data_IF_694431286636
#
_entry.id   IF_694431286636
#
_cell.length_a   1.000
_cell.length_b   1.000
_cell.length_c   1.000
_cell.angle_alpha   90.00
_cell.angle_beta   90.00
_cell.angle_gamma   90.00
#
_symmetry.space_group_name_H-M   'P 1'
#
loop_
_entity.id
_entity.type
_entity.pdbx_description
1 polymer ?
#
# COMPACT_ATOMS: atom_id res chain seq x y z
N UNK A 1 -18.55 18.44 -12.07
CA UNK A 1 -18.34 17.06 -11.71
C UNK A 1 -16.92 17.50 -13.34
N UNK A 2 -16.40 18.07 -13.73
CA UNK A 2 -15.56 17.92 -14.58
C UNK A 2 -14.40 19.22 -13.86
N UNK A 3 -14.29 18.89 -12.72
CA UNK A 3 -13.09 19.31 -11.95
C UNK A 3 -11.84 18.18 -12.00
N UNK A 4 -11.81 17.08 -12.05
CA UNK A 4 -10.70 16.17 -11.86
C UNK A 4 -10.37 16.25 -12.80
N UNK A 5 -10.92 16.61 -14.40
CA UNK A 5 -10.09 16.55 -15.48
C UNK A 5 -9.57 17.53 -15.96
N UNK A 6 -9.28 18.97 -14.99
CA UNK A 6 -8.67 20.06 -15.08
C UNK A 6 -6.84 19.63 -14.28
N UNK A 7 -5.94 20.43 -15.31
CA UNK A 7 -4.64 20.28 -14.83
C UNK A 7 -4.70 19.95 -12.79
N UNK A 8 -5.54 20.85 -12.42
CA UNK A 8 -5.13 21.15 -10.83
C UNK A 8 -6.32 20.05 -10.28
N UNK A 9 -6.74 19.40 -10.97
CA UNK A 9 -7.75 17.83 -10.23
C UNK A 9 -6.52 16.83 -10.13
N UNK A 10 -6.09 17.00 -11.75
CA UNK A 10 -5.31 15.74 -11.88
C UNK A 10 -3.88 15.82 -11.14
N UNK A 11 -3.29 17.00 -10.57
CA UNK A 11 -2.84 16.97 -10.04
C UNK A 11 -2.90 16.40 -8.10
N UNK A 12 -4.13 16.85 -7.80
CA UNK A 12 -4.42 16.00 -6.52
C UNK A 12 -5.12 14.95 -6.72
N UNK A 13 -5.49 14.45 -7.39
CA UNK A 13 -5.78 12.74 -7.58
C UNK A 13 -4.20 12.45 -8.08
N UNK A 14 -3.32 12.65 -8.59
CA UNK A 14 -2.27 12.02 -8.65
C UNK A 14 -1.12 11.81 -7.45
N UNK A 15 -1.03 13.04 -6.28
CA UNK A 15 -0.79 13.17 -5.34
C UNK A 15 -1.43 12.00 -4.43
N UNK A 16 -2.48 12.49 -4.41
CA UNK A 16 -3.48 11.46 -3.38
C UNK A 16 -3.64 9.56 -3.78
N UNK A 17 -3.30 9.19 -4.85
CA UNK A 17 -2.54 8.26 -5.49
C UNK A 17 -1.25 7.85 -4.86
N UNK A 18 -0.37 8.57 -4.87
CA UNK A 18 0.54 8.69 -4.65
C UNK A 18 0.98 8.22 -3.08
N UNK A 19 0.16 9.41 -2.01
CA UNK A 19 -0.14 8.74 -0.65
C UNK A 19 0.04 7.43 -0.13
N UNK A 20 -1.52 7.04 -0.62
CA UNK A 20 -1.83 5.43 -0.80
C UNK A 20 -0.91 4.64 -0.95
N UNK A 21 -0.06 4.66 -2.13
CA UNK A 21 0.83 3.85 -2.72
C UNK A 21 2.40 4.07 -1.60
N UNK A 22 2.52 5.30 -0.88
CA UNK A 22 3.82 5.32 -0.10
C UNK A 22 3.48 4.59 1.63
N UNK A 23 2.30 4.16 1.64
CA UNK A 23 1.55 3.58 2.96
C UNK A 23 2.44 2.14 2.72
N UNK A 24 2.80 1.34 1.65
CA UNK A 24 3.31 0.22 1.94
C UNK A 24 5.22 0.67 2.40
N UNK A 25 5.97 1.47 1.56
CA UNK A 25 7.18 1.43 1.62
C UNK A 25 7.52 2.24 3.20
N UNK A 26 6.70 3.38 3.39
CA UNK A 26 6.55 4.02 4.74
C UNK A 26 6.11 2.61 6.08
N UNK A 27 5.48 1.91 6.00
CA UNK A 27 5.21 0.58 7.01
C UNK A 27 6.31 -0.47 6.83
N UNK A 28 6.92 -0.72 5.71
CA UNK A 28 8.30 -1.05 6.19
C UNK A 28 9.44 -0.53 6.95
N UNK A 29 9.59 1.02 6.39
CA UNK A 29 10.69 2.07 7.28
C UNK A 29 10.12 1.52 8.78
N UNK A 30 8.98 1.47 8.80
CA UNK A 30 8.60 2.05 9.95
C UNK A 30 9.03 0.67 10.97
N UNK A 31 8.78 -0.75 10.56
CA UNK A 31 9.15 -2.29 10.92
C UNK A 31 9.92 -2.34 11.35
N UNK A 32 11.16 -2.07 9.98
CA UNK A 32 12.59 -1.61 10.46
C UNK A 32 13.13 -0.89 11.61
N UNK A 33 12.40 0.45 11.23
CA UNK A 33 12.51 1.28 12.57
C UNK A 33 12.12 1.28 14.34
N UNK A 34 11.45 0.04 13.66
CA UNK A 34 10.51 -0.65 15.39
C UNK A 34 11.86 -0.44 16.03
N UNK A 35 11.72 -0.16 17.50
CA UNK A 35 12.32 -0.51 18.47
C UNK A 35 12.25 -2.32 18.66
N UNK A 36 13.03 -3.06 18.13
CA UNK A 36 13.09 -3.99 18.89
C UNK A 36 13.07 -4.50 20.11
N UNK A 37 12.32 -5.51 20.86
CA UNK A 37 12.73 -4.76 22.55
C UNK A 37 13.64 -4.49 23.50
N UNK A 38 13.44 -3.82 24.14
CA UNK A 38 14.28 -3.42 25.05
C UNK A 38 15.92 -4.44 25.53
N UNK A 39 15.44 -5.92 25.23
CA UNK A 39 16.52 -6.94 25.05
C UNK A 39 16.94 -7.36 24.20
N UNK A 40 17.26 -7.00 22.61
CA UNK A 40 17.52 -7.35 21.39
C UNK A 40 19.12 -6.31 21.25
N UNK A 41 20.15 -7.24 21.46
CA UNK A 41 21.18 -7.38 21.03
C UNK A 41 21.66 -6.48 19.51
N UNK A 42 22.22 -5.44 19.21
CA UNK A 42 23.12 -5.26 17.83
C UNK A 42 22.82 -6.12 16.80
N UNK A 43 23.60 -7.40 17.77
CA UNK A 43 23.80 -8.79 16.38
C UNK A 43 22.39 -9.11 16.03
N UNK A 44 21.12 -9.29 17.05
CA UNK A 44 19.85 -9.69 16.39
C UNK A 44 19.15 -8.62 15.58
N UNK A 45 19.54 -7.90 15.42
CA UNK A 45 18.59 -6.74 14.92
C UNK A 45 19.63 -6.68 13.64
N UNK A 46 20.44 -7.10 13.62
CA UNK A 46 21.32 -6.69 12.32
C UNK A 46 21.02 -8.11 11.19
N UNK A 47 20.42 -8.69 12.37
CA UNK A 47 20.08 -10.83 11.51
C UNK A 47 18.88 -10.27 11.02
N UNK A 48 17.99 -9.19 11.69
CA UNK A 48 16.70 -9.44 11.32
C UNK A 48 16.49 -8.36 9.63
N UNK A 49 17.59 -7.15 10.28
CA UNK A 49 17.66 -6.76 8.97
C UNK A 49 18.25 -7.87 7.58
N UNK A 50 19.26 -8.11 7.74
CA UNK A 50 19.58 -8.73 6.69
C UNK A 50 18.16 -9.80 5.77
N UNK A 51 17.71 -10.67 6.98
CA UNK A 51 16.60 -11.67 6.96
C UNK A 51 15.41 -10.73 6.06
N UNK A 52 15.41 -9.75 6.16
CA UNK A 52 13.97 -8.61 5.41
C UNK A 52 14.75 -8.46 3.94
N UNK A 53 16.01 -7.68 4.17
CA UNK A 53 16.62 -7.50 2.58
C UNK A 53 16.63 -8.57 1.65
N UNK A 54 17.15 -9.65 2.15
CA UNK A 54 17.38 -11.33 2.00
C UNK A 54 16.23 -11.51 1.33
N UNK A 55 14.89 -11.74 1.96
CA UNK A 55 13.70 -12.01 1.20
C UNK A 55 13.14 -10.91 -0.01
N UNK A 56 13.00 -9.43 0.60
CA UNK A 56 12.85 -8.74 -0.66
C UNK A 56 13.63 -9.08 -1.92
N UNK A 57 14.62 -9.11 -1.84
CA UNK A 57 15.97 -9.81 -3.40
C UNK A 57 15.59 -11.01 -3.57
N UNK A 58 15.39 -11.87 -2.88
CA UNK A 58 14.53 -13.55 -2.58
C UNK A 58 13.30 -13.34 -3.68
N UNK A 59 12.70 -12.51 -2.63
CA UNK A 59 11.41 -12.33 -3.69
C UNK A 59 11.19 -11.83 -5.30
N UNK A 60 11.43 -10.67 -5.27
CA UNK A 60 12.11 -9.91 -6.62
C UNK A 60 12.98 -10.70 -8.10
N UNK A 61 13.80 -11.32 -7.12
CA UNK A 61 14.28 -12.62 -7.95
C UNK A 61 13.36 -14.02 -8.47
N UNK A 62 12.66 -14.50 -7.61
CA UNK A 62 11.62 -15.75 -7.70
C UNK A 62 10.64 -15.03 -8.46
N UNK A 63 9.73 -13.71 -8.55
CA UNK A 63 9.14 -13.27 -9.18
C UNK A 63 9.91 -13.20 -10.67
N UNK A 64 10.73 -12.72 -10.68
CA UNK A 64 11.47 -12.35 -12.29
C UNK A 64 11.87 -13.78 -12.90
N UNK A 65 12.20 -15.02 -12.10
CA UNK A 65 12.42 -16.19 -13.14
C UNK A 65 11.12 -16.73 -12.86
N UNK A 66 10.25 -16.94 -11.57
CA UNK A 66 9.09 -17.76 -12.12
C UNK A 66 7.60 -17.75 -12.11
N UNK A 67 7.68 -16.03 -12.11
CA UNK A 67 6.77 -15.56 -12.41
C UNK A 67 6.74 -15.77 -14.24
N UNK A 68 6.99 -15.74 -15.02
CA UNK A 68 6.83 -15.77 -16.50
C UNK A 68 6.98 -17.55 -16.86
N UNK A 69 7.58 -18.19 -16.70
CA UNK A 69 7.34 -19.44 -16.81
C UNK A 69 5.89 -20.04 -16.33
N UNK A 70 6.00 -19.60 -15.10
CA UNK A 70 4.31 -20.15 -14.19
C UNK A 70 3.02 -19.64 -15.06
N UNK A 71 3.08 -18.61 -15.64
CA UNK A 71 2.42 -17.89 -16.24
C UNK A 71 1.94 -17.83 -17.91
N UNK A 72 3.39 -18.80 -18.36
CA UNK A 72 3.15 -19.48 -20.03
C UNK A 72 2.68 -20.55 -19.80
N UNK A 73 3.20 -21.34 -18.76
CA UNK A 73 2.18 -22.84 -18.74
C UNK A 73 0.84 -22.90 -18.87
N UNK A 74 0.49 -21.66 -17.89
CA UNK A 74 -0.72 -21.83 -17.78
C UNK A 74 -1.63 -21.37 -19.44
N UNK A 75 -1.35 -20.34 -19.93
CA UNK A 75 -1.83 -19.91 -21.19
C UNK A 75 -1.46 -20.86 -21.87
N UNK A 76 -0.18 -21.75 -21.93
CA UNK A 76 -0.79 -22.70 -22.89
C UNK A 76 -1.51 -23.65 -23.28
N UNK A 77 -1.52 -23.67 -22.03
CA UNK A 77 -2.94 -24.66 -21.63
C UNK A 77 -4.67 -24.00 -21.69
N UNK A 78 -4.35 -23.02 -21.76
CA UNK A 78 -5.56 -22.10 -22.21
C UNK A 78 -6.84 -22.47 -20.80
N UNK A 79 -6.24 -22.26 -19.40
CA UNK A 79 -6.54 -22.07 -17.94
C UNK A 79 -7.05 -20.85 -17.64
N UNK A 80 -7.74 -20.24 -18.25
CA UNK A 80 -8.08 -18.78 -17.51
C UNK A 80 -8.32 -18.68 -16.14
N UNK A 81 -9.39 -19.33 -15.64
CA UNK A 81 -9.48 -19.44 -14.55
C UNK A 81 -8.61 -20.09 -13.67
N UNK A 82 -7.72 -19.99 -13.89
CA UNK A 82 -6.50 -20.82 -13.00
C UNK A 82 -5.09 -19.85 -13.35
N UNK A 83 -5.66 -18.85 -14.27
CA UNK A 83 -4.77 -18.21 -14.60
C UNK A 83 -5.08 -16.74 -13.32
N UNK A 84 -6.12 -16.69 -12.85
CA UNK A 84 -6.47 -15.40 -11.41
C UNK A 84 -6.21 -15.97 -9.97
N UNK A 85 -6.29 -17.58 -9.66
CA UNK A 85 -5.98 -18.41 -9.00
C UNK A 85 -4.69 -18.83 -8.63
N UNK A 86 -3.79 -18.41 -9.73
CA UNK A 86 -2.37 -18.52 -9.78
C UNK A 86 -1.49 -16.53 -9.48
N UNK A 87 -2.48 -16.08 -9.73
CA UNK A 87 -1.86 -14.95 -9.61
C UNK A 87 -2.58 -14.20 -7.98
N UNK A 88 -3.70 -14.69 -7.63
CA UNK A 88 -3.65 -14.12 -5.91
C UNK A 88 -3.13 -15.25 -5.29
N UNK A 89 -2.73 -16.55 -5.56
CA UNK A 89 -1.85 -16.81 -4.65
C UNK A 89 -0.78 -16.90 -5.07
N UNK A 90 0.15 -16.03 -6.41
CA UNK A 90 1.17 -15.03 -5.83
C UNK A 90 1.32 -14.30 -5.21
N UNK A 91 0.22 -13.04 -5.06
CA UNK A 91 0.32 -12.69 -4.52
C UNK A 91 0.20 -12.57 -2.49
N UNK A 92 -0.80 -13.91 -2.54
CA UNK A 92 -0.81 -14.04 -0.52
C UNK A 92 0.62 -14.94 -0.72
N UNK A 93 1.31 -15.58 -1.32
CA UNK A 93 2.28 -16.31 -1.19
C UNK A 93 3.87 -15.40 -0.98
N UNK A 94 3.36 -14.25 -1.81
CA UNK A 94 4.70 -13.58 -1.69
C UNK A 94 4.15 -12.65 0.16
N UNK A 95 3.02 -12.06 -0.28
CA UNK A 95 2.29 -11.60 1.51
C UNK A 95 2.65 -12.49 2.64
N UNK A 96 3.13 -13.93 2.39
CA UNK A 96 3.11 -14.62 3.45
C UNK A 96 4.86 -14.84 3.78
N UNK A 97 5.43 -14.76 2.56
CA UNK A 97 6.83 -15.13 2.88
C UNK A 97 7.57 -13.53 3.59
N UNK A 98 6.93 -12.68 3.47
CA UNK A 98 7.33 -11.21 3.58
C UNK A 98 7.01 -11.15 5.45
N UNK A 99 6.17 -11.83 5.27
CA UNK A 99 5.17 -12.29 7.09
C UNK A 99 6.32 -12.58 7.63
N UNK A 100 6.61 -13.79 7.23
CA UNK A 100 7.61 -14.94 7.94
C UNK A 100 8.87 -13.92 8.18
N UNK A 101 9.70 -13.32 7.03
CA UNK A 101 10.53 -12.78 7.19
C UNK A 101 10.46 -11.92 8.18
N UNK A 102 9.43 -11.08 9.14
CA UNK A 102 9.37 -9.91 9.77
C UNK A 102 9.33 -8.83 9.05
N UNK A 103 8.47 -8.39 8.03
CA UNK A 103 7.84 -7.50 7.33
C UNK A 103 6.61 -7.84 7.03
N UNK A 104 6.49 -7.00 6.52
CA UNK A 104 4.03 -6.30 6.81
C UNK A 104 4.20 -7.40 5.24
N UNK A 105 2.67 -7.86 5.59
CA UNK A 105 1.99 -8.91 4.54
C UNK A 105 2.14 -7.31 3.50
N UNK A 106 1.62 -6.19 3.47
CA UNK A 106 1.32 -5.51 2.37
C UNK A 106 2.35 -5.42 1.62
N UNK A 107 3.80 -5.36 1.91
CA UNK A 107 4.97 -5.23 1.21
C UNK A 107 5.09 -6.62 0.03
N UNK A 108 4.54 -7.41 0.88
CA UNK A 108 4.52 -8.88 -0.03
C UNK A 108 3.57 -8.56 -1.23
N UNK A 109 2.63 -8.25 -0.86
CA UNK A 109 1.31 -8.18 -1.91
C UNK A 109 1.53 -6.83 -3.35
N UNK A 110 2.23 -6.31 -2.53
CA UNK A 110 2.85 -4.58 -3.21
C UNK A 110 3.33 -5.12 -4.45
N UNK A 111 4.80 -5.71 -3.89
CA UNK A 111 5.96 -6.21 -4.19
C UNK A 111 5.44 -7.36 -5.47
N UNK A 112 4.47 -8.30 -4.86
CA UNK A 112 3.98 -9.23 -6.37
C UNK A 112 3.32 -8.76 -7.06
N UNK A 113 2.73 -7.41 -6.88
CA UNK A 113 1.74 -6.50 -7.64
C UNK A 113 2.98 -6.00 -8.70
N UNK A 114 4.21 -5.52 -8.07
CA UNK A 114 4.94 -4.34 -8.78
C UNK A 114 5.81 -5.96 -10.59
N UNK A 115 5.50 -6.78 -9.45
CA UNK A 115 6.38 -8.07 -10.44
C UNK A 115 5.62 -8.40 -11.31
N UNK A 116 4.00 -8.77 -10.79
CA UNK A 116 3.17 -8.88 -12.34
C UNK A 116 2.44 -7.96 -13.01
N UNK A 117 3.11 -6.64 -12.89
CA UNK A 117 2.84 -5.42 -13.88
C UNK A 117 4.14 -5.38 -14.67
N UNK A 118 4.45 -5.97 -14.29
CA UNK A 118 6.08 -6.50 -15.36
C UNK A 118 5.93 -7.42 -16.31
N UNK A 119 5.20 -8.35 -15.80
CA UNK A 119 4.85 -9.48 -16.45
C UNK A 119 4.43 -9.46 -18.40
N UNK A 120 4.68 -9.98 -18.76
CA UNK A 120 4.33 -10.43 -20.42
C UNK A 120 3.02 -10.62 -20.59
N UNK A 121 2.65 -11.25 -19.27
CA UNK A 121 0.85 -11.11 -19.31
C UNK A 121 -0.32 -10.08 -18.27
N UNK A 122 0.51 -9.34 -17.74
CA UNK A 122 -0.07 -7.54 -17.36
C UNK A 122 -1.66 -7.73 -17.84
N UNK A 123 -1.54 -7.52 -18.61
CA UNK A 123 -3.03 -6.54 -19.28
C UNK A 123 -4.17 -8.07 -18.74
N UNK A 124 -3.76 -9.44 -19.24
CA UNK A 124 -4.84 -10.69 -19.46
C UNK A 124 -4.80 -11.07 -17.74
N UNK A 125 -3.61 -10.58 -16.63
CA UNK A 125 -3.82 -11.03 -15.30
C UNK A 125 -5.01 -9.45 -14.87
N UNK A 126 -4.50 -8.39 -15.16
CA UNK A 126 -5.38 -7.49 -14.84
C UNK A 126 -6.88 -7.66 -15.39
N UNK A 127 -7.27 -7.54 -16.43
CA UNK A 127 -8.80 -8.02 -16.95
C UNK A 127 -9.32 -9.44 -15.58
N UNK A 128 -8.40 -9.95 -15.48
CA UNK A 128 -8.80 -11.42 -14.84
C UNK A 128 -8.79 -10.78 -13.53
N UNK A 129 -8.27 -10.43 -12.63
CA UNK A 129 -8.18 -9.64 -11.38
C UNK A 129 -9.03 -8.53 -10.99
N UNK A 130 -9.86 -7.98 -11.81
CA UNK A 130 -10.50 -6.54 -12.12
C UNK A 130 -11.85 -6.66 -11.12
N UNK A 131 -12.38 -8.14 -11.57
CA UNK A 131 -13.77 -8.46 -10.47
C UNK A 131 -13.54 -8.93 -9.32
N UNK A 132 -11.98 -9.09 -8.86
CA UNK A 132 -11.74 -9.62 -7.26
C UNK A 132 -11.57 -8.47 -6.77
N UNK A 133 -10.90 -7.26 -7.32
CA UNK A 133 -10.71 -6.20 -6.42
C UNK A 133 -12.00 -5.57 -5.72
N UNK A 134 -13.31 -5.67 -6.18
CA UNK A 134 -14.31 -5.17 -5.40
C UNK A 134 -14.59 -6.11 -4.28
N UNK A 135 -14.54 -6.98 -4.82
CA UNK A 135 -14.62 -7.86 -3.85
C UNK A 135 -13.53 -7.97 -2.19
N UNK A 136 -12.16 -7.80 -2.54
CA UNK A 136 -11.26 -7.56 -1.88
C UNK A 136 -11.23 -6.46 -1.46
N UNK A 137 -11.59 -5.53 -1.72
CA UNK A 137 -11.68 -4.35 -0.80
C UNK A 137 -13.17 -4.11 -0.31
N UNK A 138 -14.74 -4.70 -0.31
CA UNK A 138 -15.02 -5.41 0.77
C UNK A 138 -14.84 -6.09 1.95
N UNK A 139 -14.21 -6.91 1.49
CA UNK A 139 -13.53 -7.57 2.51
C UNK A 139 -12.57 -6.66 3.89
N UNK A 140 -11.86 -6.12 3.00
CA UNK A 140 -10.83 -5.29 3.28
C UNK A 140 -11.54 -3.85 4.71
N UNK A 141 -12.46 -3.26 4.19
CA UNK A 141 -13.56 -2.52 5.14
C UNK A 141 -14.51 -3.20 5.99
N UNK A 142 -14.08 -4.74 5.86
CA UNK A 142 -15.17 -5.42 6.85
C UNK A 142 -13.77 -5.52 7.64
N UNK A 143 -13.04 -6.20 7.55
CA UNK A 143 -11.99 -6.46 8.49
C UNK A 143 -11.72 -5.05 9.30
N UNK A 144 -11.01 -4.48 8.76
CA UNK A 144 -10.80 -2.99 9.36
C UNK A 144 -11.99 -2.89 9.78
N UNK A 145 -13.54 -2.51 10.13
CA UNK A 145 -14.31 -2.21 10.76
C UNK A 145 -14.83 -3.57 12.07
N UNK A 146 -14.39 -4.33 11.53
CA UNK A 146 -14.63 -5.74 12.83
C UNK A 146 -13.57 -5.79 13.52
N UNK A 147 -11.95 -4.86 13.55
CA UNK A 147 -11.14 -4.86 13.71
C UNK A 147 -10.84 -3.37 14.63
N UNK A 148 -12.12 -2.67 14.88
CA UNK A 148 -12.34 -1.53 15.35
C UNK A 148 -13.42 -1.76 16.49
N UNK A 149 -12.81 -1.30 17.98
CA UNK A 149 -13.34 -1.52 19.41
C UNK A 149 -14.42 -0.44 19.54
N UNK A 150 -15.39 -0.08 19.38
CA UNK A 150 -16.52 0.78 19.52
C UNK A 150 -16.54 0.96 20.75
N UNK A 151 -16.17 0.36 22.13
CA UNK A 151 -15.99 0.59 23.36
C UNK A 151 -14.78 1.47 23.92
N UNK A 152 -13.77 1.22 22.83
CA UNK A 152 -12.83 2.40 23.33
C UNK A 152 -12.96 3.49 22.80
N UNK A 153 -13.81 3.33 21.16
CA UNK A 153 -14.27 4.79 20.80
C UNK A 153 -15.32 5.66 21.48
N UNK A 154 -16.39 4.70 22.01
CA UNK A 154 -17.62 5.38 22.96
C UNK A 154 -16.75 6.20 23.86
N UNK A 155 -15.85 5.52 24.88
CA UNK A 155 -15.40 6.25 26.09
C UNK A 155 -14.51 7.28 25.79
N UNK A 156 -13.53 6.89 24.75
CA UNK A 156 -12.34 8.24 24.29
C UNK A 156 -12.95 9.19 23.38
N UNK A 157 -14.13 9.15 22.52
CA UNK A 157 -14.78 10.11 21.93
C UNK A 157 -14.18 11.10 21.66
N UNK A 158 -13.56 11.76 23.02
CA UNK A 158 -12.98 13.31 22.75
C UNK A 158 -11.91 13.52 22.46
N UNK A 159 -11.19 12.32 22.62
CA UNK A 159 -9.83 12.00 22.65
C UNK A 159 -9.45 11.74 20.91
N UNK A 160 -10.83 10.95 20.50
CA UNK A 160 -10.95 10.75 19.07
C UNK A 160 -10.67 11.79 18.38
N UNK A 161 -12.07 12.62 18.37
CA UNK A 161 -12.35 13.93 17.36
C UNK A 161 -11.17 15.01 18.19
N UNK A 162 -10.64 15.21 19.15
CA UNK A 162 -9.47 16.03 19.35
C UNK A 162 -8.11 15.39 18.58
N UNK A 163 -7.92 13.97 17.98
CA UNK A 163 -6.63 13.67 17.03
C UNK A 163 -7.26 13.70 16.29
N UNK A 164 -8.23 13.60 15.20
CA UNK A 164 -8.87 13.56 14.15
C UNK A 164 -8.52 15.10 13.35
N UNK A 165 -9.20 16.03 14.27
CA UNK A 165 -9.05 17.59 13.67
C UNK A 165 -7.47 17.84 13.60
N UNK A 166 -6.57 17.53 14.64
CA UNK A 166 -5.36 17.78 14.99
C UNK A 166 -4.68 16.96 13.44
N UNK A 167 -4.87 15.73 13.13
CA UNK A 167 -4.26 15.01 11.97
C UNK A 167 -4.77 15.92 10.64
N UNK A 168 -6.01 15.93 10.34
CA UNK A 168 -6.55 17.19 9.66
C UNK A 168 -6.00 18.21 9.52
N UNK A 169 -5.58 18.91 10.91
CA UNK A 169 -4.80 19.99 10.86
C UNK A 169 -3.85 20.06 10.14
N UNK A 170 -2.50 19.13 11.07
CA UNK A 170 -1.48 19.01 10.51
C UNK A 170 -1.36 18.70 9.10
N UNK A 171 -1.90 17.56 8.39
CA UNK A 171 -2.18 17.45 6.63
C UNK A 171 -2.45 18.57 6.09
N UNK A 172 -3.81 19.32 6.33
CA UNK A 172 -3.29 21.37 5.40
C UNK A 172 -2.37 21.39 5.80
N UNK A 173 -1.82 21.60 6.75
CA UNK A 173 -0.81 23.16 7.29
C UNK A 173 0.54 22.34 6.32
N UNK A 174 0.68 20.71 6.29
CA UNK A 174 1.93 20.16 5.55
C UNK A 174 1.69 20.90 4.15
N UNK A 175 0.28 20.41 3.52
CA UNK A 175 0.51 20.26 1.99
C UNK A 175 0.37 22.33 1.62
N UNK A 176 -0.50 22.91 2.57
CA UNK A 176 -0.26 24.42 2.37
C UNK A 176 1.40 24.77 2.20
N UNK A 177 2.05 24.49 3.13
CA UNK A 177 3.50 24.81 3.04
C UNK A 177 4.47 24.17 2.06
N UNK A 178 4.11 22.74 1.42
CA UNK A 178 4.78 22.45 0.26
C UNK A 178 4.19 23.33 -1.10
N UNK A 179 2.87 23.50 -1.02
CA UNK A 179 2.42 24.26 -2.19
C UNK A 179 3.17 25.77 -2.24
N UNK A 180 3.23 26.39 -1.12
CA UNK A 180 3.87 27.69 -0.70
C UNK A 180 5.40 27.65 -1.39
N UNK A 181 5.96 26.74 -0.69
CA UNK A 181 7.03 26.23 -1.25
C UNK A 181 7.83 25.97 -2.65
N UNK A 182 6.60 25.67 -3.12
CA UNK A 182 6.54 25.39 -4.88
C UNK A 182 6.07 26.65 -5.74
N UNK A 183 6.34 27.59 -5.02
CA UNK A 183 5.48 28.82 -5.43
C UNK A 183 3.86 28.96 -5.58
N UNK A 184 2.94 27.94 -5.70
CA UNK A 184 2.08 28.25 -5.98
C UNK A 184 0.90 29.25 -5.55
N UNK A 185 0.46 30.21 -5.80
CA UNK A 185 -0.60 31.11 -5.51
C UNK A 185 -1.77 30.73 -4.22
N UNK A 186 -1.68 31.89 -3.49
CA UNK A 186 -2.50 31.20 -1.97
C UNK A 186 -3.25 30.55 -1.88
N UNK A 187 -4.01 31.47 -3.13
CA UNK A 187 -5.88 31.03 -3.46
C UNK A 187 -6.08 29.34 -3.33
N UNK A 188 -4.81 28.64 -4.47
CA UNK A 188 -4.78 27.47 -4.72
C UNK A 188 -4.52 26.53 -4.02
N UNK A 189 -3.12 27.09 -2.77
CA UNK A 189 -2.60 26.54 -1.69
C UNK A 189 -3.46 26.07 -0.67
N UNK A 190 -4.61 27.00 -0.75
CA UNK A 190 -5.84 26.93 0.74
C UNK A 190 -6.65 25.88 0.32
N UNK A 191 -6.86 25.72 -1.06
CA UNK A 191 -7.78 24.64 -1.83
C UNK A 191 -7.43 23.75 -1.87
N UNK A 192 -5.73 23.46 -2.51
CA UNK A 192 -5.50 22.36 -2.60
C UNK A 192 -5.38 21.53 -0.61
N UNK A 193 -5.16 22.18 0.24
CA UNK A 193 -4.54 21.97 1.45
C UNK A 193 -6.38 21.47 2.09
N UNK A 194 -7.48 22.30 1.71
CA UNK A 194 -9.11 22.04 2.48
C UNK A 194 -9.14 20.62 1.91
N UNK A 195 -9.24 20.48 0.51
CA UNK A 195 -9.61 19.45 -0.67
C UNK A 195 -9.12 17.97 0.22
N UNK A 196 -7.42 18.17 0.44
CA UNK A 196 -6.97 17.25 0.46
C UNK A 196 -6.41 16.66 2.51
N UNK A 197 -7.04 17.53 2.83
CA UNK A 197 -7.14 17.21 4.32
C UNK A 197 -8.39 16.30 4.90
N UNK A 198 -9.57 16.02 3.84
CA UNK A 198 -10.47 15.00 3.93
C UNK A 198 -10.17 13.75 3.43
N UNK A 199 -9.02 13.51 2.52
CA UNK A 199 -8.30 12.32 1.86
C UNK A 199 -7.30 11.91 3.06
#
# INVERSE_FOLDING_TARGET
>A
RGEIATPKGQRIVSILLLEDLMIVPLLALIAFLAPGGAETSLSERLTEVGIGIAAIVGLVVAGRYLLNPLFRILADARAREVMTAAALLVVLGSALAMQLSGLSMAMGAFLAGVLLSESTFRHQLEADIEPFRGILLGLFFLAVGMSLDLGVVAQNWRLVAIYVVAYMGMKAIGIYAVARILKSGHREALERAVVMAQG
#
